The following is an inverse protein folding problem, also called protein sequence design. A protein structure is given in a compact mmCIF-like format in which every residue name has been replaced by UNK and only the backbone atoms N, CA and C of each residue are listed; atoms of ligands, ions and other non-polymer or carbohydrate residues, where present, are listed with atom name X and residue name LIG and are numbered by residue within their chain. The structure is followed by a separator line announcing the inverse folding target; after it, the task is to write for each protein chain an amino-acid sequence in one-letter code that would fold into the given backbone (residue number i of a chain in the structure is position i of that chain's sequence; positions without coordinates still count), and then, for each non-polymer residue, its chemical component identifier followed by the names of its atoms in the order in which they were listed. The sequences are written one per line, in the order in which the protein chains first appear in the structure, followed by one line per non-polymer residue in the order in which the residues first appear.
data_IF_469917568461
#
_entry.id   IF_469917568461
#
_cell.length_a   1.000
_cell.length_b   1.000
_cell.length_c   1.000
_cell.angle_alpha   90.00
_cell.angle_beta   90.00
_cell.angle_gamma   90.00
#
_symmetry.space_group_name_H-M   'P 1'
#
loop_
_entity.id
_entity.type
_entity.pdbx_description
1 polymer ?
#
# COMPACT_ATOMS: atom_id res chain seq x y z
N UNK A 1 10.42 -12.38 2.94
CA UNK A 1 9.76 -12.82 3.43
C UNK A 1 10.76 -13.93 3.86
N UNK A 2 10.70 -14.39 4.97
CA UNK A 2 11.33 -15.98 5.12
C UNK A 2 9.33 -17.32 4.99
N UNK A 3 10.03 -18.18 4.18
CA UNK A 3 8.99 -19.11 3.75
C UNK A 3 9.02 -19.86 5.03
N UNK A 4 7.82 -20.31 5.29
CA UNK A 4 7.49 -21.14 6.24
C UNK A 4 7.33 -20.65 7.90
N UNK A 5 7.23 -19.49 8.08
CA UNK A 5 7.65 -18.78 9.46
C UNK A 5 6.21 -19.18 10.32
N UNK A 6 6.15 -18.87 11.53
CA UNK A 6 5.32 -19.12 13.08
C UNK A 6 4.26 -17.82 12.57
N UNK A 7 4.67 -17.30 11.63
CA UNK A 7 3.13 -15.97 11.39
C UNK A 7 2.74 -16.26 10.58
N UNK A 8 3.14 -17.57 9.38
CA UNK A 8 2.48 -17.76 8.42
C UNK A 8 1.07 -18.19 8.70
N UNK A 9 -0.58 -18.37 8.38
CA UNK A 9 -1.66 -19.43 8.54
C UNK A 9 -1.94 -19.74 7.15
N UNK A 10 -2.16 -19.07 6.28
CA UNK A 10 -2.84 -19.99 5.18
C UNK A 10 -1.82 -19.59 3.91
N UNK A 11 -1.15 -19.91 2.91
CA UNK A 11 0.16 -19.71 2.01
C UNK A 11 -0.07 -20.48 0.78
N UNK A 12 -0.04 -19.80 -0.46
CA UNK A 12 0.00 -20.51 -1.78
C UNK A 12 2.03 -20.84 -1.67
N UNK A 13 2.05 -21.71 -1.24
CA UNK A 13 3.94 -22.55 -1.68
C UNK A 13 4.25 -21.88 -3.32
N UNK A 14 5.64 -21.75 -3.52
CA UNK A 14 6.06 -22.01 -4.79
C UNK A 14 7.85 -22.83 -4.47
N UNK A 15 7.38 -23.63 -5.43
CA UNK A 15 8.71 -24.52 -5.89
C UNK A 15 9.77 -23.68 -6.70
N UNK A 16 11.11 -23.97 -6.55
CA UNK A 16 11.77 -24.00 -7.80
C UNK A 16 11.47 -23.92 -8.87
N UNK A 17 11.87 -23.18 -10.48
CA UNK A 17 11.52 -22.82 -11.05
C UNK A 17 10.15 -23.14 -11.59
N UNK A 18 8.99 -23.04 -10.73
CA UNK A 18 7.24 -23.03 -10.18
C UNK A 18 7.12 -22.10 -9.73
N UNK A 19 7.87 -21.04 -9.64
CA UNK A 19 7.96 -19.70 -8.49
C UNK A 19 7.11 -18.54 -9.57
N UNK A 20 6.46 -17.75 -8.74
CA UNK A 20 6.37 -16.13 -9.50
C UNK A 20 7.18 -15.42 -10.03
N UNK A 21 7.01 -14.28 -10.84
CA UNK A 21 7.63 -13.76 -11.91
C UNK A 21 8.00 -12.01 -11.22
N UNK A 22 7.45 -12.05 -9.30
CA UNK A 22 7.44 -10.98 -8.57
C UNK A 22 8.62 -9.64 -8.29
N UNK A 23 9.97 -10.56 -8.45
CA UNK A 23 11.17 -9.18 -8.45
C UNK A 23 11.33 -9.09 -9.74
N UNK A 24 11.50 -9.64 -10.69
CA UNK A 24 11.74 -8.96 -12.32
C UNK A 24 10.37 -8.11 -13.10
N UNK A 25 9.71 -8.10 -12.35
CA UNK A 25 8.08 -7.61 -12.72
C UNK A 25 8.31 -6.25 -11.80
N UNK A 26 8.22 -6.03 -10.26
CA UNK A 26 7.54 -5.29 -9.47
C UNK A 26 9.03 -4.21 -9.14
N UNK A 27 9.91 -4.63 -8.81
CA UNK A 27 10.93 -3.92 -8.40
C UNK A 27 11.51 -2.64 -9.14
N UNK A 28 12.85 -1.76 -8.83
CA UNK A 28 12.94 -0.96 -9.47
C UNK A 28 13.77 -1.25 -11.02
N UNK A 29 13.59 -0.44 -12.26
CA UNK A 29 14.06 -0.71 -13.63
C UNK A 29 15.43 -0.97 -13.28
N UNK A 30 16.18 -0.16 -13.24
CA UNK A 30 17.69 0.13 -13.29
C UNK A 30 18.07 -0.58 -11.98
N UNK A 31 19.20 -1.25 -12.21
CA UNK A 31 20.57 -1.44 -11.02
C UNK A 31 21.75 -2.02 -11.61
N UNK A 32 22.69 -0.58 -11.11
CA UNK A 32 23.33 -0.71 -11.87
C UNK A 32 23.92 -0.18 -12.85
N UNK A 33 24.09 -1.23 -14.03
CA UNK A 33 24.05 -1.07 -15.34
C UNK A 33 23.52 -1.97 -16.20
N UNK A 34 22.01 -2.96 -15.25
CA UNK A 34 21.29 -3.79 -16.04
C UNK A 34 20.14 -3.36 -15.48
N UNK A 35 18.83 -3.93 -16.96
CA UNK A 35 17.47 -3.55 -16.40
C UNK A 35 17.02 -5.27 -15.68
N UNK A 36 16.69 -4.40 -14.41
CA UNK A 36 16.17 -5.72 -13.12
C UNK A 36 15.05 -5.71 -13.33
N UNK A 37 14.11 -4.99 -13.62
CA UNK A 37 12.65 -5.34 -13.44
C UNK A 37 11.85 -4.22 -14.55
N UNK A 38 10.78 -4.74 -14.76
CA UNK A 38 9.55 -3.54 -15.09
C UNK A 38 8.63 -2.64 -14.40
N UNK A 39 9.05 -2.30 -12.98
CA UNK A 39 8.59 -0.91 -12.40
C UNK A 39 7.09 -1.16 -11.59
N UNK A 40 6.51 -2.30 -12.22
CA UNK A 40 5.21 -2.09 -12.12
C UNK A 40 4.60 -1.66 -10.49
N UNK A 41 5.11 -2.47 -9.78
CA UNK A 41 4.73 -1.60 -7.50
C UNK A 41 5.25 -0.50 -7.82
N UNK A 42 4.13 1.07 -7.87
CA UNK A 42 4.67 2.11 -7.72
C UNK A 42 3.92 2.49 -6.80
N UNK A 43 4.72 2.43 -5.17
CA UNK A 43 3.66 3.34 -4.36
C UNK A 43 3.73 4.84 -4.45
N UNK A 44 2.17 4.88 -4.16
CA UNK A 44 2.35 6.46 -4.40
C UNK A 44 2.22 7.30 -2.57
N UNK A 45 2.22 8.74 -2.89
CA UNK A 45 2.73 9.34 -2.42
C UNK A 45 1.89 9.35 -1.01
N UNK A 46 0.59 8.79 -1.27
CA UNK A 46 -0.92 8.92 -0.05
C UNK A 46 -0.44 7.74 0.56
N UNK A 47 0.04 6.29 -0.05
CA UNK A 47 1.03 5.43 0.79
C UNK A 47 1.98 5.62 2.14
N UNK A 48 3.32 6.86 1.23
CA UNK A 48 3.96 6.98 1.92
C UNK A 48 3.93 7.76 3.26
N UNK A 49 3.01 8.52 3.11
CA UNK A 49 2.19 9.25 3.86
C UNK A 49 1.53 8.54 4.90
N UNK A 50 1.42 7.53 5.07
CA UNK A 50 0.56 6.82 6.35
C UNK A 50 1.70 6.41 6.98
N UNK A 51 3.09 6.06 6.70
CA UNK A 51 3.80 5.50 7.46
C UNK A 51 4.31 6.82 8.75
N UNK A 52 4.51 6.02 9.68
CA UNK A 52 4.15 7.42 11.05
C UNK A 52 6.01 7.50 11.18
N UNK A 53 6.39 8.82 11.90
CA UNK A 53 7.38 8.81 12.10
C UNK A 53 8.48 7.71 13.51
N UNK A 54 9.30 7.58 13.62
CA UNK A 54 9.70 6.85 14.43
C UNK A 54 9.49 6.74 15.88
N UNK A 55 8.88 7.79 16.21
CA UNK A 55 8.11 7.99 17.63
C UNK A 55 6.35 7.52 17.77
N UNK A 56 6.05 6.89 16.75
CA UNK A 56 4.64 6.79 16.64
C UNK A 56 3.87 7.27 16.03
N UNK A 57 4.21 8.41 15.86
CA UNK A 57 3.04 9.92 15.58
C UNK A 57 2.83 9.89 13.72
N UNK A 58 1.81 10.01 12.99
CA UNK A 58 1.80 10.75 11.70
C UNK A 58 2.69 11.68 11.70
N UNK A 59 2.83 11.87 10.08
CA UNK A 59 3.57 13.03 9.46
C UNK A 59 2.57 14.41 9.85
N UNK A 60 1.27 14.11 9.84
CA UNK A 60 0.90 15.31 10.22
C UNK A 60 0.52 15.71 11.43
N UNK A 61 0.68 14.72 12.12
CA UNK A 61 0.28 15.15 13.88
C UNK A 61 1.78 15.88 14.40
N UNK A 62 1.11 17.25 15.34
CA UNK A 62 1.80 17.78 16.19
C UNK A 62 2.96 17.49 17.25
N UNK A 63 4.20 17.59 17.12
CA UNK A 63 5.97 16.96 17.28
C UNK A 63 5.73 15.07 16.63
N UNK A 64 5.52 15.32 15.95
CA UNK A 64 5.52 13.83 14.52
C UNK A 64 7.25 14.22 14.59
N UNK A 65 8.20 15.35 14.35
CA UNK A 65 9.20 15.93 13.66
C UNK A 65 9.50 15.35 12.38
N UNK A 66 8.53 15.20 11.61
CA UNK A 66 8.25 15.24 10.36
C UNK A 66 8.94 16.62 9.54
N UNK A 67 10.09 16.34 8.67
CA UNK A 67 10.36 17.50 8.30
C UNK A 67 10.11 17.35 6.08
N UNK A 68 9.37 18.15 5.72
CA UNK A 68 9.01 18.41 4.19
C UNK A 68 10.26 18.27 3.02
N UNK A 69 11.54 18.83 4.20
CA UNK A 69 12.69 19.17 3.29
C UNK A 69 13.34 17.97 3.39
N UNK A 70 13.37 17.14 4.37
CA UNK A 70 14.27 15.45 4.20
C UNK A 70 13.02 14.58 4.82
N UNK A 71 12.03 14.39 4.13
CA UNK A 71 11.04 13.69 4.15
C UNK A 71 11.03 11.98 4.38
N UNK A 72 11.82 11.74 3.82
CA UNK A 72 12.42 9.86 4.32
C UNK A 72 13.70 9.41 5.85
N UNK A 73 13.87 10.84 6.56
CA UNK A 73 14.36 10.90 8.13
C UNK A 73 13.53 10.53 8.87
N UNK A 74 13.96 9.60 9.94
CA UNK A 74 13.16 9.41 11.09
C UNK A 74 11.85 8.83 10.90
N UNK A 75 11.42 7.76 9.61
CA UNK A 75 10.28 7.48 10.05
C UNK A 75 10.57 5.97 9.97
N UNK A 76 9.43 5.38 10.71
CA UNK A 76 9.06 4.19 11.34
C UNK A 76 9.89 2.57 10.43
N UNK A 77 10.48 2.15 10.69
CA UNK A 77 11.19 0.95 10.24
C UNK A 77 10.73 0.01 8.81
N UNK A 78 9.50 0.01 9.17
CA UNK A 78 8.33 -0.80 8.46
C UNK A 78 8.83 0.46 6.90
N UNK A 79 8.44 1.59 6.65
CA UNK A 79 8.99 2.83 5.74
C UNK A 79 10.18 2.18 4.91
N UNK A 80 11.14 1.99 5.56
CA UNK A 80 12.67 1.47 4.90
C UNK A 80 12.40 0.20 4.12
N UNK A 81 11.76 -0.63 5.26
CA UNK A 81 11.34 -2.13 4.48
C UNK A 81 10.42 -2.75 3.42
N UNK A 82 9.63 -0.97 3.10
CA UNK A 82 8.49 -1.34 2.44
C UNK A 82 8.75 -0.31 1.12
N UNK A 83 9.19 0.79 1.32
CA UNK A 83 9.16 2.11 -0.12
C UNK A 83 10.81 1.42 -0.42
N UNK A 84 10.88 1.81 -1.51
CA UNK A 84 12.24 2.23 -1.70
C UNK A 84 12.18 3.56 -3.27
N UNK A 85 12.88 4.71 -2.14
CA UNK A 85 12.78 6.26 -2.42
C UNK A 85 14.62 6.44 -3.24
N UNK A 86 14.38 7.50 -3.12
CA UNK A 86 15.39 8.42 -3.77
C UNK A 86 16.33 8.17 -2.97
N UNK A 87 17.60 7.76 -3.36
CA UNK A 87 18.99 6.93 -2.83
C UNK A 87 18.82 6.12 -1.62
N UNK A 88 17.74 5.33 -2.01
CA UNK A 88 17.75 3.96 -1.34
C UNK A 88 18.45 3.08 -1.53
N UNK A 89 19.50 2.13 -1.07
CA UNK A 89 20.26 0.78 -2.05
C UNK A 89 19.14 -0.05 -1.80
N UNK A 90 19.62 -1.10 -3.04
CA UNK A 90 18.52 -2.18 -3.49
C UNK A 90 19.77 -2.79 -4.33
N UNK A 91 19.94 -4.14 -3.94
CA UNK A 91 20.84 -5.13 -4.27
C UNK A 91 22.32 -4.00 -4.25
N UNK A 92 22.73 -3.54 -3.28
CA UNK A 92 23.60 -2.98 -3.24
C UNK A 92 24.28 -1.50 -3.78
N UNK A 93 23.27 -1.45 -5.03
CA UNK A 93 22.99 -0.31 -5.77
C UNK A 93 22.47 0.52 -5.43
N UNK A 94 23.07 2.05 -5.50
CA UNK A 94 21.90 3.30 -5.34
C UNK A 94 20.99 3.41 -6.35
N UNK A 95 19.74 3.61 -5.57
CA UNK A 95 18.19 3.63 -6.65
C UNK A 95 18.07 5.50 -6.73
N UNK A 96 18.14 6.38 -7.55
CA UNK A 96 18.29 7.57 -8.17
C UNK A 96 16.69 7.94 -8.55
N UNK A 97 15.37 8.03 -7.55
CA UNK A 97 14.35 8.22 -8.43
C UNK A 97 14.22 10.42 -8.69
N UNK A 98 15.15 10.93 -8.19
CA UNK A 98 15.40 12.35 -8.50
C UNK A 98 15.16 12.58 -10.25
N UNK A 99 14.58 13.48 -10.55
CA UNK A 99 15.08 13.80 -12.32
C UNK A 99 16.43 13.80 -12.82
N UNK A 100 16.77 13.09 -13.32
CA UNK A 100 18.18 12.87 -13.73
C UNK A 100 19.18 11.29 -13.50
N UNK A 101 18.23 10.80 -12.59
CA UNK A 101 18.60 9.46 -11.80
C UNK A 101 18.58 8.63 -12.55
N UNK A 102 19.29 7.34 -12.20
CA UNK A 102 19.00 5.79 -12.61
C UNK A 102 17.51 5.48 -13.28
N UNK A 103 17.02 5.63 -12.24
CA UNK A 103 15.25 5.22 -11.91
C UNK A 103 14.56 6.59 -12.18
N UNK A 104 14.91 7.53 -12.87
CA UNK A 104 14.66 9.17 -12.82
C UNK A 104 12.70 8.89 -12.85
N UNK A 105 11.98 9.59 -12.40
CA UNK A 105 10.22 10.05 -12.21
C UNK A 105 10.51 10.13 -13.78
N UNK A 106 9.21 9.12 -14.17
CA UNK A 106 8.67 9.08 -15.38
C UNK A 106 7.50 9.82 -15.58
N UNK A 107 6.73 10.90 -15.54
CA UNK A 107 5.55 11.70 -15.47
C UNK A 107 4.91 11.18 -17.00
N UNK A 108 5.66 11.14 -17.86
CA UNK A 108 5.22 11.11 -19.54
C UNK A 108 4.80 9.80 -19.69
N UNK A 109 5.00 8.58 -19.23
CA UNK A 109 4.54 7.12 -19.20
C UNK A 109 5.61 6.73 -20.85
N UNK A 110 6.76 7.51 -20.77
CA UNK A 110 7.64 7.47 -21.84
C UNK A 110 8.59 6.16 -22.25
N UNK A 111 8.72 5.61 -20.43
CA UNK A 111 9.06 4.23 -20.11
C UNK A 111 8.83 3.61 -18.97
N UNK A 112 9.47 2.64 -18.68
CA UNK A 112 9.07 2.16 -17.23
C UNK A 112 9.18 2.26 -16.12
N UNK A 113 9.84 3.05 -15.63
CA UNK A 113 11.07 4.06 -14.51
C UNK A 113 9.24 4.72 -13.65
N UNK A 114 9.77 4.49 -12.18
CA UNK A 114 8.32 5.22 -11.59
C UNK A 114 7.70 6.02 -12.11
N UNK A 115 6.36 6.50 -12.27
CA UNK A 115 5.82 7.47 -12.02
C UNK A 115 5.39 8.37 -11.05
N UNK A 116 5.56 7.81 -9.71
CA UNK A 116 5.40 8.04 -8.77
C UNK A 116 6.34 8.63 -7.86
N UNK A 117 7.83 7.98 -8.24
CA UNK A 117 9.05 8.32 -7.47
C UNK A 117 9.34 7.50 -6.81
N UNK A 118 8.48 6.14 -6.52
CA UNK A 118 9.10 5.13 -5.46
C UNK A 118 8.79 4.24 -5.96
N UNK A 119 9.37 3.08 -5.43
CA UNK A 119 8.99 1.47 -6.08
C UNK A 119 8.51 0.65 -4.48
N UNK A 120 8.06 -0.51 -5.17
CA UNK A 120 7.92 -1.13 -3.29
C UNK A 120 9.12 -2.21 -3.22
N UNK A 121 9.66 -2.05 -1.98
CA UNK A 121 10.63 -2.86 -1.63
C UNK A 121 10.01 -4.09 -1.16
N UNK A 122 8.98 -4.57 -0.01
CA UNK A 122 8.56 -5.63 0.72
C UNK A 122 7.88 -6.49 -0.53
N UNK A 123 7.85 -7.96 -0.51
CA UNK A 123 7.73 -8.85 -0.96
C UNK A 123 9.20 -9.09 -1.92
N UNK A 124 9.50 -8.20 -2.24
CA UNK A 124 10.96 -8.62 -2.87
C UNK A 124 11.91 -8.96 -2.22
N UNK A 125 12.83 -9.63 -2.87
CA UNK A 125 13.87 -10.40 -2.42
C UNK A 125 15.23 -9.88 -2.79
N UNK A 126 16.15 -8.90 -2.48
CA UNK A 126 17.53 -8.54 -2.77
C UNK A 126 18.45 -9.23 -3.06
N UNK A 127 18.54 -10.70 -2.38
CA UNK A 127 19.78 -11.67 -2.62
C UNK A 127 19.51 -12.33 -4.01
N UNK A 128 18.24 -12.14 -4.73
CA UNK A 128 18.24 -12.52 -6.15
C UNK A 128 18.57 -11.92 -7.20
N UNK A 129 19.02 -12.42 -8.40
CA UNK A 129 19.89 -11.86 -9.30
C UNK A 129 18.61 -10.88 -10.04
N UNK A 130 19.33 -9.70 -10.26
CA UNK A 130 18.78 -8.12 -10.70
C UNK A 130 18.51 -8.71 -12.03
N UNK A 131 17.32 -9.72 -12.70
CA UNK A 131 17.07 -9.52 -14.24
C UNK A 131 15.40 -9.32 -14.35
N UNK A 132 15.17 -8.59 -15.29
CA UNK A 132 13.36 -8.55 -15.67
C UNK A 132 13.27 -9.85 -16.49
N UNK A 133 13.89 -10.61 -16.79
CA UNK A 133 13.78 -12.05 -17.82
C UNK A 133 13.91 -12.96 -16.81
N UNK A 134 13.36 -12.39 -15.42
CA UNK A 134 13.40 -14.23 -14.32
C UNK A 134 11.44 -14.46 -14.29
N UNK A 135 10.85 -14.96 -15.25
CA UNK A 135 10.06 -15.38 -15.29
C UNK A 135 10.11 -17.43 -14.66
N UNK A 136 8.84 -16.88 -13.58
CA UNK A 136 8.77 -18.51 -12.48
C UNK A 136 9.71 -18.53 -11.82
N UNK A 137 11.02 -17.51 -11.57
CA UNK A 137 12.27 -17.99 -10.66
C UNK A 137 11.90 -17.73 -9.11
N UNK A 138 10.87 -16.57 -8.43
CA UNK A 138 10.67 -16.18 -7.41
C UNK A 138 9.81 -17.64 -6.72
N UNK A 139 11.23 -17.86 -5.85
CA UNK A 139 9.87 -19.12 -4.74
C UNK A 139 9.38 -18.55 -3.39
N UNK A 140 9.16 -17.23 -3.15
CA UNK A 140 8.65 -16.56 -2.10
C UNK A 140 7.10 -16.65 -2.46
N UNK A 141 6.70 -17.61 -1.34
CA UNK A 141 5.16 -17.88 -0.87
C UNK A 141 4.28 -16.86 -0.71
N UNK A 142 2.87 -16.84 -1.51
CA UNK A 142 1.98 -16.02 -1.06
C UNK A 142 1.30 -16.17 -0.06
N UNK A 143 1.31 -15.54 0.79
CA UNK A 143 0.76 -15.47 2.09
C UNK A 143 -0.75 -14.80 1.59
N UNK A 144 -1.83 -15.61 2.33
CA UNK A 144 -3.38 -15.37 1.62
C UNK A 144 -3.66 -14.66 3.24
N UNK A 145 -2.94 -15.17 4.23
CA UNK A 145 -3.64 -15.34 5.73
C UNK A 145 -2.04 -15.59 6.44
N UNK A 146 -2.09 -14.32 7.62
CA UNK A 146 -1.04 -14.09 8.39
C UNK A 146 -1.13 -13.93 9.90
N UNK A 147 -0.90 -14.15 10.57
CA UNK A 147 -1.15 -13.65 11.87
C UNK A 147 -1.41 -12.03 12.83
N UNK A 148 -0.80 -11.38 12.24
CA UNK A 148 -0.89 -9.81 12.33
C UNK A 148 -2.51 -9.23 11.35
N UNK A 149 -2.59 -9.55 10.40
CA UNK A 149 -4.25 -9.58 9.89
C UNK A 149 -4.87 -9.94 11.10
N UNK A 150 -4.89 -11.17 11.83
CA UNK A 150 -5.87 -11.86 12.49
C UNK A 150 -6.12 -10.62 13.78
N UNK A 151 -4.84 -10.39 14.12
CA UNK A 151 -4.60 -9.05 15.80
C UNK A 151 -5.17 -8.01 15.01
N UNK A 152 -5.26 -7.43 13.89
CA UNK A 152 -6.07 -6.36 13.07
C UNK A 152 -7.29 -6.51 13.11
N UNK A 153 -7.78 -7.58 13.00
CA UNK A 153 -9.65 -7.52 11.94
C UNK A 153 -9.49 -7.85 13.75
N UNK A 154 -9.16 -8.71 14.45
CA UNK A 154 -9.94 -8.56 15.86
C UNK A 154 -9.68 -7.40 16.97
N UNK A 155 -8.94 -6.62 16.66
CA UNK A 155 -9.01 -5.26 16.67
C UNK A 155 -9.81 -4.23 16.58
N UNK A 156 -10.23 -4.22 14.98
CA UNK A 156 -11.13 -3.85 14.61
C UNK A 156 -12.32 -4.00 14.96
N UNK A 157 -12.55 -5.37 14.70
CA UNK A 157 -14.08 -5.92 15.57
C UNK A 157 -14.64 -5.57 16.56
N UNK A 158 -13.48 -5.69 17.88
CA UNK A 158 -13.63 -5.42 19.46
C UNK A 158 -13.83 -3.63 19.12
N UNK A 159 -12.88 -2.66 18.50
CA UNK A 159 -13.02 -1.80 18.42
C UNK A 159 -14.27 -0.99 18.18
N UNK A 160 -14.98 -1.89 17.07
CA UNK A 160 -16.15 -1.61 16.95
C UNK A 160 -17.24 -2.04 17.65
N UNK A 161 -17.07 -2.57 18.59
CA UNK A 161 -18.16 -2.95 19.72
C UNK A 161 -18.21 -2.26 20.72
N UNK A 162 -16.74 -2.47 21.35
CA UNK A 162 -16.63 -2.22 22.81
C UNK A 162 -15.90 -0.89 22.86
N UNK A 163 -15.34 -0.25 21.76
CA UNK A 163 -13.89 0.72 21.86
C UNK A 163 -12.51 0.39 22.44
N UNK A 164 -11.95 1.34 22.96
CA UNK A 164 -10.26 0.72 22.84
C UNK A 164 -10.15 0.16 23.95
N UNK A 165 -10.41 -1.30 24.35
CA UNK A 165 -10.72 -1.88 25.38
C UNK A 165 -8.90 -2.17 25.26
N UNK A 166 -8.63 -3.16 26.63
CA UNK A 166 -7.38 -2.93 26.66
C UNK A 166 -6.88 -4.87 26.01
N UNK A 167 -7.43 -5.34 25.36
CA UNK A 167 -7.44 -6.39 24.27
C UNK A 167 -6.84 -5.68 22.64
N UNK A 168 -8.10 -4.97 22.74
CA UNK A 168 -7.71 -4.14 21.36
C UNK A 168 -6.34 -3.61 21.20
N UNK A 169 -5.55 -2.72 22.09
CA UNK A 169 -4.65 -1.94 22.54
C UNK A 169 -3.41 -3.48 22.43
N UNK A 170 -3.53 -4.08 23.07
CA UNK A 170 -2.90 -5.60 23.21
C UNK A 170 -2.64 -5.80 21.45
N UNK A 171 -3.57 -6.34 21.20
CA UNK A 171 -4.12 -6.94 19.25
C UNK A 171 -2.69 -6.11 18.25
N UNK A 172 -3.20 -4.05 18.65
CA UNK A 172 -2.88 -3.74 17.14
C UNK A 172 -1.20 -3.15 18.02
N UNK A 173 -0.73 -3.12 19.86
CA UNK A 173 0.68 -3.38 20.27
C UNK A 173 2.08 -4.29 20.05
N UNK A 174 0.80 -5.28 19.88
CA UNK A 174 1.80 -6.98 19.10
C UNK A 174 2.63 -6.70 17.59
N UNK A 175 1.54 -5.58 17.11
CA UNK A 175 1.76 -4.99 15.44
C UNK A 175 2.72 -3.54 15.44
N UNK A 176 2.60 -3.47 16.52
CA UNK A 176 3.02 -2.19 16.34
C UNK A 176 4.68 -2.04 17.03
N UNK A 177 4.61 -2.87 18.30
CA UNK A 177 6.25 -2.57 18.72
C UNK A 177 6.93 -4.00 18.52
N UNK A 178 6.63 -5.03 17.67
CA UNK A 178 7.30 -5.76 16.93
C UNK A 178 8.32 -5.57 16.48
N UNK A 179 9.80 -6.31 17.20
CA UNK A 179 10.92 -6.02 16.88
C UNK A 179 11.37 -4.28 17.32
N UNK A 180 10.93 -3.88 18.11
CA UNK A 180 11.08 -2.10 18.05
C UNK A 180 10.61 -1.74 17.34
N UNK A 181 9.18 -1.71 16.70
CA UNK A 181 9.78 -0.84 15.07
C UNK A 181 8.63 0.86 15.79
N UNK A 182 7.84 0.32 16.61
CA UNK A 182 7.15 1.77 17.31
C UNK A 182 6.85 1.65 18.68
N UNK A 183 6.66 2.53 19.23
CA UNK A 183 6.19 2.47 20.56
C UNK A 183 4.69 2.28 20.60
N UNK A 184 4.22 1.91 21.93
CA UNK A 184 2.80 1.12 21.63
C UNK A 184 1.76 2.92 21.66
N UNK A 185 0.44 2.24 21.65
CA UNK A 185 -1.05 3.27 21.51
C UNK A 185 -0.71 4.25 22.44
N UNK A 186 -0.55 3.57 23.58
CA UNK A 186 -1.08 4.70 24.92
C UNK A 186 0.60 5.76 24.82
N UNK A 187 1.64 4.66 24.50
CA UNK A 187 2.88 5.46 24.78
C UNK A 187 2.79 6.54 23.97
N UNK A 188 2.58 6.61 22.48
CA UNK A 188 2.34 7.67 21.21
C UNK A 188 1.07 8.34 21.64
N UNK A 189 0.02 8.20 22.25
CA UNK A 189 -1.33 8.75 22.11
C UNK A 189 -2.09 9.04 23.08
N UNK A 190 -1.68 8.36 24.40
CA UNK A 190 -2.06 8.59 25.65
C UNK A 190 -3.51 7.60 25.19
N UNK A 191 -4.79 8.40 25.95
CA UNK A 191 -5.90 7.74 26.02
C UNK A 191 -6.18 8.34 24.63
N UNK A 192 -7.31 7.03 23.97
CA UNK A 192 -8.01 7.50 22.96
C UNK A 192 -8.93 6.92 22.57
N UNK A 193 -10.36 7.98 22.29
CA UNK A 193 -11.82 7.53 21.35
C UNK A 193 -11.68 6.13 21.05
N UNK A 194 -12.77 5.68 20.84
CA UNK A 194 -13.27 4.93 19.66
C UNK A 194 -12.88 4.94 18.21
N UNK A 195 -13.21 6.32 18.05
CA UNK A 195 -12.90 6.68 16.84
C UNK A 195 -11.72 6.80 16.21
N UNK A 196 -10.78 7.25 17.43
CA UNK A 196 -9.20 7.71 17.10
C UNK A 196 -8.69 6.01 16.95
N UNK A 197 -8.70 5.72 17.65
CA UNK A 197 -8.46 3.72 17.77
C UNK A 197 -8.95 3.15 16.34
N UNK A 198 -10.19 3.46 15.95
CA UNK A 198 -10.15 3.13 14.44
C UNK A 198 -9.42 3.48 13.77
N UNK A 199 -9.26 4.72 13.63
CA UNK A 199 -8.51 5.58 12.56
C UNK A 199 -6.74 5.34 12.82
N UNK A 200 -6.05 4.72 13.99
CA UNK A 200 -4.97 4.15 14.59
C UNK A 200 -4.87 2.59 13.26
N UNK A 201 -6.07 1.84 13.93
CA UNK A 201 -6.46 0.47 13.42
C UNK A 201 -6.30 0.35 11.82
N UNK A 202 -7.12 1.32 11.09
CA UNK A 202 -7.60 1.71 9.43
C UNK A 202 -5.83 1.69 9.18
N UNK A 203 -5.30 2.62 9.80
CA UNK A 203 -3.77 3.21 9.67
C UNK A 203 -3.09 1.71 9.72
N UNK A 204 -2.88 1.64 10.54
CA UNK A 204 -1.91 0.06 10.85
C UNK A 204 -1.91 -1.07 9.97
N UNK A 205 -3.19 -1.11 9.51
CA UNK A 205 -3.77 -2.49 8.79
C UNK A 205 -3.15 -1.90 7.59
N UNK A 206 -3.40 -0.61 7.13
CA UNK A 206 -2.76 -0.04 5.43
C UNK A 206 -1.12 -0.42 5.23
N UNK A 207 -0.35 0.41 6.20
CA UNK A 207 0.89 -0.05 6.47
C UNK A 207 1.86 -1.65 6.43
N UNK A 208 1.08 -2.33 7.48
CA UNK A 208 1.02 -3.31 7.60
C UNK A 208 0.96 -4.45 6.81
N UNK A 209 -0.38 -4.36 6.20
CA UNK A 209 -0.88 -5.22 4.54
C UNK A 209 -0.16 -4.21 3.72
N UNK A 210 0.55 -3.46 3.19
CA UNK A 210 0.57 -3.14 2.34
C UNK A 210 1.34 -4.58 1.39
N UNK A 211 1.19 -4.24 0.07
CA UNK A 211 1.35 -4.95 -0.92
C UNK A 211 1.14 -6.45 -0.33
N UNK A 212 -0.25 -6.85 0.33
CA UNK A 212 -0.42 -8.02 0.20
C UNK A 212 -1.95 -8.41 0.46
N UNK A 213 -2.60 -7.63 -1.40
CA UNK A 213 -4.01 -7.46 -1.96
C UNK A 213 -5.34 -7.65 -0.27
N UNK A 214 -4.68 -6.09 0.26
CA UNK A 214 -5.73 -6.25 1.72
C UNK A 214 -6.47 -4.86 1.01
N UNK A 215 -5.72 -3.77 0.72
CA UNK A 215 -6.37 -2.39 0.75
C UNK A 215 -7.38 -2.02 -0.11
N UNK A 216 -7.99 -2.65 -1.52
CA UNK A 216 -9.06 -2.82 -2.12
C UNK A 216 -10.39 -3.12 -0.79
N UNK A 217 -10.06 -4.19 -0.93
CA UNK A 217 -11.24 -5.02 0.31
C UNK A 217 -11.57 -4.05 0.87
N UNK A 218 -10.35 -3.95 1.71
CA UNK A 218 -10.52 -2.94 3.03
C UNK A 218 -11.42 -1.04 2.96
N UNK A 219 -11.13 -0.79 1.41
CA UNK A 219 -11.63 0.60 0.64
C UNK A 219 -13.07 0.22 0.59
N UNK A 220 -13.53 -1.06 0.15
CA UNK A 220 -14.61 -0.91 -0.12
C UNK A 220 -15.75 -1.61 0.96
N UNK A 221 -15.37 -2.45 1.74
CA UNK A 221 -15.80 -2.27 3.03
C UNK A 221 -15.99 -1.28 3.84
N UNK A 222 -15.30 -0.33 3.84
CA UNK A 222 -15.27 0.99 4.92
C UNK A 222 -16.05 1.85 4.32
N UNK A 223 -16.36 1.75 3.15
CA UNK A 223 -17.34 2.46 1.86
C UNK A 223 -16.80 3.78 1.96
N UNK A 224 -15.18 3.74 2.24
CA UNK A 224 -14.63 5.22 1.84
C UNK A 224 -13.74 5.34 0.76
N UNK A 225 -14.23 4.55 -0.77
CA UNK A 225 -14.01 5.34 -1.95
C UNK A 225 -14.37 6.09 -2.84
N UNK A 226 -15.88 6.57 -2.59
CA UNK A 226 -16.27 7.69 -3.35
C UNK A 226 -16.67 8.62 -2.37
N UNK A 227 -16.44 8.47 -0.89
CA UNK A 227 -16.65 9.51 0.07
C UNK A 227 -16.16 8.95 1.16
N UNK A 228 -15.76 10.12 2.09
CA UNK A 228 -15.35 10.33 3.67
C UNK A 228 -16.61 10.00 4.57
N UNK A 229 -16.53 9.76 5.46
CA UNK A 229 -17.54 10.00 6.66
C UNK A 229 -17.90 11.55 6.55
N UNK A 230 -16.48 12.51 6.83
CA UNK A 230 -16.76 13.81 7.05
C UNK A 230 -16.92 14.46 5.34
N UNK A 231 -17.82 13.43 4.81
CA UNK A 231 -18.17 14.22 3.38
C UNK A 231 -17.23 14.27 2.38
N UNK A 232 -16.14 14.50 2.33
CA UNK A 232 -14.73 14.97 1.41
C UNK A 232 -14.48 13.78 0.81
N UNK A 233 -13.93 13.91 -0.46
CA UNK A 233 -14.09 13.21 -1.48
C UNK A 233 -13.35 11.75 -0.81
N UNK A 234 -13.69 10.74 -1.59
CA UNK A 234 -13.12 9.33 -1.14
C UNK A 234 -11.74 9.06 -1.58
N UNK A 235 -11.70 7.83 -1.32
CA UNK A 235 -9.64 7.40 -1.30
C UNK A 235 -9.76 7.52 -3.10
N UNK A 236 -10.52 7.09 -3.74
CA UNK A 236 -10.85 6.75 -5.08
C UNK A 236 -11.28 7.88 -5.89
N UNK A 237 -11.80 9.17 -5.23
CA UNK A 237 -12.02 10.51 -6.09
C UNK A 237 -10.84 11.43 -5.51
N UNK A 238 -9.74 11.33 -5.10
CA UNK A 238 -9.14 12.01 -5.04
C UNK A 238 -7.16 11.97 -6.23
N UNK A 239 -6.54 12.90 -6.21
CA UNK A 239 -5.73 12.69 -7.34
C UNK A 239 -5.00 11.94 -6.63
N UNK A 240 -4.17 11.05 -7.63
CA UNK A 240 -3.15 10.35 -7.60
C UNK A 240 -1.90 11.13 -7.17
N UNK A 241 -0.62 11.10 -5.88
CA UNK A 241 0.19 11.91 -6.01
C UNK A 241 1.52 11.07 -5.52
N UNK A 242 2.52 11.59 -6.16
CA UNK A 242 3.67 11.02 -6.50
C UNK A 242 4.38 12.11 -5.99
N UNK A 243 5.67 12.04 -5.81
CA UNK A 243 7.34 13.02 -5.45
C UNK A 243 8.09 13.29 -6.38
N UNK A 244 8.21 14.55 -6.57
CA UNK A 244 9.02 14.82 -7.82
C UNK A 244 10.33 15.62 -6.61
N UNK A 245 11.73 15.02 -7.15
CA UNK A 245 12.84 15.38 -7.14
C UNK A 245 13.57 15.90 -7.75
N UNK A 246 14.11 17.38 -7.71
CA UNK A 246 14.62 18.03 -8.78
C UNK A 246 16.23 18.43 -7.60
N UNK A 247 17.44 18.74 -8.53
CA UNK A 247 18.52 19.65 -7.27
C UNK A 247 18.53 20.81 -7.97
N UNK A 248 19.29 21.62 -6.70
CA UNK A 248 19.11 23.21 -6.77
C UNK A 248 20.48 23.25 -7.61
N UNK A 249 20.95 24.22 -7.96
CA UNK A 249 22.44 24.63 -7.88
C UNK A 249 23.26 24.60 -7.54
N UNK A 250 23.22 24.27 -5.69
CA UNK A 250 23.70 24.82 -5.02
C UNK A 250 24.16 23.16 -4.53
N UNK A 251 23.62 21.93 -5.27
CA UNK A 251 23.41 20.65 -5.12
C UNK A 251 22.34 19.97 -3.81
N UNK A 252 21.23 20.89 -3.48
CA UNK A 252 20.35 20.67 -2.27
C UNK A 252 19.18 19.96 -3.27
N UNK A 253 18.57 19.12 -2.49
CA UNK A 253 17.35 18.62 -3.25
C UNK A 253 16.09 19.34 -2.53
N UNK A 254 15.30 19.05 -3.79
CA UNK A 254 13.81 19.78 -3.41
C UNK A 254 12.97 19.05 -3.97
N UNK A 255 11.91 18.42 -2.46
CA UNK A 255 10.81 17.45 -3.02
C UNK A 255 9.74 18.49 -3.12
N UNK A 256 8.70 17.82 -3.89
CA UNK A 256 7.89 18.47 -4.53
C UNK A 256 6.78 17.52 -4.70
N UNK A 257 5.74 17.33 -3.91
CA UNK A 257 4.60 16.28 -3.77
C UNK A 257 3.85 17.08 -5.08
N UNK A 258 4.28 16.17 -6.23
CA UNK A 258 2.81 16.44 -7.96
C UNK A 258 1.76 15.53 -7.26
N UNK A 259 0.55 16.05 -8.24
CA UNK A 259 -0.34 15.33 -8.80
C UNK A 259 -0.53 14.64 -10.14
N UNK A 260 -0.79 13.41 -10.14
CA UNK A 260 0.04 12.55 -11.27
C UNK A 260 -1.11 12.67 -12.66
N UNK A 261 -2.33 12.17 -11.66
CA UNK A 261 -3.40 11.96 -12.04
C UNK A 261 -4.88 11.64 -11.41
N UNK A 262 -6.06 12.12 -12.02
CA UNK A 262 -7.47 12.17 -11.55
C UNK A 262 -7.75 10.81 -11.68
N UNK A 263 -8.78 10.42 -10.35
CA UNK A 263 -9.32 9.08 -10.71
C UNK A 263 -10.93 9.66 -10.05
N UNK A 264 -11.74 8.82 -10.62
CA UNK A 264 -13.21 8.81 -10.65
C UNK A 264 -13.47 7.60 -10.10
N UNK A 265 -14.64 7.41 -9.11
CA UNK A 265 -15.17 6.20 -8.56
C UNK A 265 -16.12 6.62 -8.10
N UNK A 266 -17.63 5.73 -8.91
CA UNK A 266 -18.81 5.97 -9.21
C UNK A 266 -19.71 4.99 -7.56
N UNK A 267 -20.67 5.17 -7.29
CA UNK A 267 -21.41 4.71 -6.47
C UNK A 267 -21.58 2.84 -6.61
N UNK A 268 -22.11 2.93 -8.44
CA UNK A 268 -21.96 1.44 -8.63
C UNK A 268 -20.62 0.71 -9.04
N UNK A 269 -19.30 1.51 -8.77
CA UNK A 269 -18.29 0.73 -8.73
C UNK A 269 -18.26 0.02 -6.59
N UNK A 270 -18.95 -0.22 -6.17
CA UNK A 270 -18.62 -0.91 -5.27
C UNK A 270 -19.08 -2.07 -5.21
N UNK A 271 -19.43 -2.88 -6.33
CA UNK A 271 -19.69 -3.83 -7.13
C UNK A 271 -18.94 -3.99 -8.37
N UNK A 272 -17.86 -5.37 -8.69
CA UNK A 272 -17.85 -5.51 -10.19
C UNK A 272 -19.48 -5.96 -10.67
N UNK A 273 -19.28 -5.39 -12.26
CA UNK A 273 -19.97 -5.57 -13.14
C UNK A 273 -20.20 -7.48 -13.56
N UNK A 274 -21.56 -7.89 -13.61
CA UNK A 274 -21.54 -9.84 -13.81
C UNK A 274 -21.01 -9.52 -15.47
N UNK A 275 -19.94 -10.44 -15.63
CA UNK A 275 -20.04 -10.34 -17.45
C UNK A 275 -21.37 -10.26 -18.02
N UNK A 276 -21.29 -9.61 -19.03
CA UNK A 276 -22.48 -9.42 -19.88
C UNK A 276 -23.10 -10.52 -20.79
N UNK A 277 -21.94 -11.67 -21.06
CA UNK A 277 -22.45 -13.13 -21.53
C UNK A 277 -23.25 -14.10 -20.24
N UNK A 278 -22.96 -13.68 -19.42
CA UNK A 278 -23.62 -14.52 -18.78
C UNK A 278 -25.18 -14.22 -18.03
N UNK A 279 -25.25 -13.09 -18.06
CA UNK A 279 -26.26 -12.26 -18.35
C UNK A 279 -27.47 -12.54 -19.28
N UNK A 280 -26.53 -12.36 -20.64
CA UNK A 280 -27.60 -13.21 -22.01
C UNK A 280 -27.51 -14.19 -21.97
N UNK A 281 -27.11 -15.05 -21.13
CA UNK A 281 -27.43 -17.03 -21.02
C UNK A 281 -28.25 -17.02 -20.18
N UNK A 282 -28.54 -16.13 -19.16
CA UNK A 282 -29.19 -16.78 -18.05
C UNK A 282 -30.46 -15.63 -17.89
N UNK A 283 -31.82 -15.15 -18.08
CA UNK A 283 -32.83 -14.54 -18.05
C UNK A 283 -32.84 -13.66 -16.57
N UNK A 284 -32.77 -14.99 -15.37
CA UNK A 284 -33.07 -14.82 -14.21
C UNK A 284 -32.38 -13.51 -13.20
N UNK A 285 -30.88 -14.00 -13.55
CA UNK A 285 -30.24 -13.15 -13.44
C UNK A 285 -30.24 -11.34 -13.67
N UNK A 286 -30.69 -11.65 -14.91
CA UNK A 286 -31.12 -9.99 -15.41
C UNK A 286 -32.27 -9.16 -14.41
N UNK A 287 -33.07 -10.49 -14.01
CA UNK A 287 -34.37 -10.39 -13.05
C UNK A 287 -33.77 -9.90 -11.61
N UNK A 288 -32.89 -10.53 -10.99
CA UNK A 288 -32.23 -10.51 -9.64
C UNK A 288 -31.74 -9.02 -9.32
N UNK A 289 -31.16 -8.15 -10.77
CA UNK A 289 -30.10 -7.29 -10.41
C UNK A 289 -30.64 -5.59 -10.07
N UNK A 290 -31.65 -5.63 -9.08
CA UNK A 290 -32.46 -4.59 -8.64
C UNK A 290 -32.13 -4.64 -7.44
N UNK A 291 -31.33 -3.81 -6.38
CA UNK A 291 -31.41 -3.69 -5.11
C UNK A 291 -32.76 -2.58 -4.92
N UNK A 292 -32.57 -1.73 -3.70
CA UNK A 292 -34.17 -0.86 -2.95
C UNK A 292 -34.39 0.40 -3.80
N UNK A 293 -33.33 0.85 -4.61
CA UNK A 293 -33.57 2.43 -5.01
C UNK A 293 -34.05 2.71 -6.79
N UNK A 294 -34.89 1.47 -6.80
CA UNK A 294 -35.49 1.13 -8.23
C UNK A 294 -34.83 0.80 -9.43
N UNK A 295 -33.18 0.95 -9.04
CA UNK A 295 -32.67 0.54 -9.75
C UNK A 295 -32.72 0.22 -11.34
N UNK A 296 -32.44 1.77 -12.42
CA UNK A 296 -32.76 2.16 -13.33
C UNK A 296 -31.28 1.45 -14.07
N UNK A 297 -29.95 1.04 -13.04
CA UNK A 297 -28.69 0.96 -13.29
C UNK A 297 -28.59 -0.13 -11.68
N UNK A 298 -29.23 -1.23 -12.17
CA UNK A 298 -28.99 -2.52 -10.98
C UNK A 298 -28.41 -3.34 -11.98
N UNK A 299 -27.09 -3.23 -11.16
CA UNK A 299 -25.36 -3.78 -11.97
C UNK A 299 -25.32 -2.63 -12.66
N UNK A 300 -24.19 -2.48 -12.88
CA UNK A 300 -23.19 -2.31 -14.28
C UNK A 300 -23.63 -3.24 -14.81
N UNK A 301 -24.01 -2.90 -16.27
CA UNK A 301 -23.84 -3.70 -17.05
C UNK A 301 -22.92 -3.67 -17.62
N UNK A 302 -21.74 -4.80 -17.84
CA UNK A 302 -20.93 -4.49 -18.62
C UNK A 302 -21.33 -3.55 -19.83
N UNK A 303 -20.14 -3.19 -20.14
CA UNK A 303 -19.85 -2.52 -21.87
C UNK A 303 -20.46 -3.26 -22.69
#
# INVERSE_FOLDING_TARGET
MENNNEESIFARQYGPNKGSSIEGRMGPVKVGNVTAAWGNFQPTQDLVDEFSMENGKAIYEDGSGYDPNNPYVGREKRFYQTIIYDNSTWHGELITTRVGGNNAINKGYSSDNTHTGYYARKRLNEDKEPTAYHDGKSYQNYIIYRYAEILLSYAEAENEVNGPTQDVLNAVDAVRTRSGNLPGVKDTYGTVSKEQMRDIIHRERRVELAFEDKRWWDILRWKIAEKMPDGSAGVMNRPLRGMEITENGDGSLKYTIIELRNRLFLPKMYLMPIPQSVIDRNSEIAKQSGGPDNWTNGQNPGY
#
